data_IF_307168101446
#
_entry.id   IF_307168101446
#
_cell.length_a   1.000
_cell.length_b   1.000
_cell.length_c   1.000
_cell.angle_alpha   90.00
_cell.angle_beta   90.00
_cell.angle_gamma   90.00
#
_symmetry.space_group_name_H-M   'P 1'
#
loop_
_entity.id
_entity.type
_entity.pdbx_description
1 polymer ?
#
# COMPACT_ATOMS: atom_id res chain seq x y z
N UNK A 1 53.59 14.81 -3.52
CA UNK A 1 51.64 14.37 -2.81
C UNK A 1 51.77 13.07 -2.05
N UNK A 2 52.13 12.95 -0.72
CA UNK A 2 51.77 11.71 -0.04
C UNK A 2 50.75 10.83 -0.47
N UNK A 3 50.75 9.76 -1.10
CA UNK A 3 49.40 8.75 -0.72
C UNK A 3 48.33 9.57 0.29
N UNK A 4 47.11 9.31 0.07
CA UNK A 4 46.25 9.88 1.27
C UNK A 4 45.92 7.77 1.05
N UNK A 5 46.25 7.40 2.31
CA UNK A 5 45.41 6.25 2.40
C UNK A 5 44.27 5.77 2.26
N UNK A 6 43.33 4.92 1.74
CA UNK A 6 42.34 4.51 0.82
C UNK A 6 41.19 4.18 2.67
N UNK A 7 42.20 3.61 3.26
CA UNK A 7 41.04 2.93 4.20
C UNK A 7 39.88 3.80 4.66
N UNK A 8 39.11 3.74 5.30
CA UNK A 8 37.61 4.11 5.66
C UNK A 8 38.59 5.48 7.33
N UNK A 9 37.67 6.21 7.47
CA UNK A 9 38.36 7.33 9.03
C UNK A 9 38.55 6.13 9.50
N UNK A 10 37.67 5.67 10.55
CA UNK A 10 38.05 5.07 11.48
C UNK A 10 38.98 4.00 11.59
N UNK A 11 39.35 3.41 10.82
CA UNK A 11 40.64 2.21 10.72
C UNK A 11 41.74 3.12 10.36
N UNK A 12 41.78 4.21 10.06
CA UNK A 12 42.89 5.07 9.89
C UNK A 12 43.27 5.96 11.16
N UNK A 13 42.04 6.48 12.26
CA UNK A 13 42.55 6.94 13.34
C UNK A 13 42.69 5.61 14.49
N UNK A 14 42.31 4.47 14.46
CA UNK A 14 43.15 3.33 14.64
C UNK A 14 44.27 2.57 14.43
N UNK A 15 44.67 3.14 13.13
CA UNK A 15 46.10 2.79 12.44
C UNK A 15 45.99 1.48 12.30
N UNK A 16 44.71 0.70 11.87
CA UNK A 16 44.84 -0.64 11.61
C UNK A 16 44.26 -0.61 10.38
N UNK A 17 44.40 -1.56 9.48
CA UNK A 17 44.13 -1.95 8.37
C UNK A 17 42.89 -2.33 7.64
N UNK A 18 42.41 -1.39 6.60
CA UNK A 18 41.05 -1.79 5.82
C UNK A 18 40.81 -2.14 4.64
N UNK A 19 39.71 -3.09 4.69
CA UNK A 19 39.49 -4.03 3.77
C UNK A 19 38.69 -2.78 2.52
N UNK A 20 38.30 -2.05 2.59
CA UNK A 20 38.21 -1.01 1.55
C UNK A 20 36.84 -0.86 0.92
N UNK A 21 35.37 -2.46 1.79
CA UNK A 21 34.56 -2.24 1.62
C UNK A 21 33.13 -1.47 1.29
N UNK A 22 32.80 -1.13 0.65
CA UNK A 22 31.62 -0.20 0.40
C UNK A 22 30.26 -0.70 0.28
N UNK A 23 29.63 -0.50 1.28
CA UNK A 23 29.37 0.90 1.67
C UNK A 23 29.74 0.80 3.22
N UNK A 24 30.40 0.27 3.75
CA UNK A 24 31.16 0.30 5.17
C UNK A 24 32.22 -1.33 4.92
N UNK A 25 33.35 -1.01 5.74
CA UNK A 25 34.19 -1.92 5.79
C UNK A 25 34.04 -2.89 6.66
N UNK A 26 34.22 -4.48 6.79
CA UNK A 26 34.23 -5.62 7.36
C UNK A 26 34.08 -5.22 8.69
N UNK A 27 35.41 -4.77 8.88
CA UNK A 27 35.98 -4.39 10.28
C UNK A 27 35.04 -3.15 11.19
N UNK A 28 34.34 -2.50 10.46
CA UNK A 28 33.24 -1.68 10.69
C UNK A 28 31.89 -1.81 11.08
N UNK A 29 31.50 -3.30 10.34
CA UNK A 29 30.42 -4.15 10.12
C UNK A 29 30.28 -5.01 11.65
N UNK A 30 31.52 -5.80 11.54
CA UNK A 30 31.05 -6.43 12.85
C UNK A 30 31.66 -5.57 14.11
N UNK A 31 31.75 -4.16 14.27
CA UNK A 31 31.90 -3.73 15.38
C UNK A 31 30.29 -3.04 15.63
N UNK A 32 29.64 -3.25 14.76
CA UNK A 32 28.06 -2.12 14.77
C UNK A 32 28.30 -0.82 15.10
N UNK A 33 29.59 -0.52 14.13
CA UNK A 33 29.94 0.86 14.11
C UNK A 33 29.09 1.48 12.94
N UNK A 34 28.99 1.23 11.80
CA UNK A 34 28.11 1.78 10.11
C UNK A 34 27.46 2.73 10.49
N UNK A 35 26.59 3.04 11.46
CA UNK A 35 25.45 4.21 11.38
C UNK A 35 25.69 5.41 11.26
N UNK A 36 27.50 5.56 11.73
CA UNK A 36 27.62 7.18 11.51
C UNK A 36 28.62 7.00 10.42
N UNK A 37 29.12 6.54 9.56
CA UNK A 37 29.76 6.55 8.30
C UNK A 37 28.55 6.60 7.32
N UNK A 38 27.79 6.37 7.42
CA UNK A 38 26.87 6.78 6.49
C UNK A 38 25.99 8.31 6.50
N UNK A 39 26.10 8.83 7.86
CA UNK A 39 25.43 9.76 8.87
C UNK A 39 26.49 11.02 8.03
N UNK A 40 27.30 11.19 8.34
CA UNK A 40 29.11 11.61 7.59
C UNK A 40 28.66 11.75 6.19
N UNK A 41 28.78 10.95 5.69
CA UNK A 41 28.71 10.75 4.21
C UNK A 41 27.35 11.41 3.62
N UNK A 42 26.40 11.13 4.45
CA UNK A 42 25.03 11.89 3.37
C UNK A 42 25.38 13.57 4.21
N UNK A 43 25.73 13.97 4.84
CA UNK A 43 26.12 15.66 5.56
C UNK A 43 26.59 16.13 4.27
N UNK A 44 28.03 15.31 3.76
CA UNK A 44 28.86 16.32 3.08
C UNK A 44 28.24 16.37 1.56
N UNK A 45 27.27 15.17 1.17
CA UNK A 45 26.42 15.03 -0.06
C UNK A 45 25.00 16.14 -0.12
N UNK A 46 24.73 16.96 0.97
CA UNK A 46 23.22 17.73 1.62
C UNK A 46 24.23 19.22 1.52
N UNK A 47 25.64 19.44 1.49
CA UNK A 47 26.27 20.78 1.07
C UNK A 47 26.46 21.04 -0.51
N UNK A 48 26.65 20.04 -1.30
CA UNK A 48 26.80 20.04 -3.33
C UNK A 48 25.26 20.26 -3.30
N UNK A 49 24.63 19.52 -2.52
CA UNK A 49 22.89 19.77 -3.71
C UNK A 49 21.93 20.90 -2.96
N UNK A 50 22.51 21.83 -2.15
CA UNK A 50 22.10 23.06 -1.59
C UNK A 50 21.78 24.51 -3.07
N UNK A 51 22.76 24.03 -4.09
CA UNK A 51 22.19 24.91 -5.30
C UNK A 51 21.20 24.47 -6.17
N UNK A 52 20.75 23.57 -6.05
CA UNK A 52 19.94 22.41 -7.24
C UNK A 52 18.44 23.01 -6.41
N UNK A 53 17.93 22.66 -5.46
CA UNK A 53 16.45 22.91 -4.57
C UNK A 53 15.78 24.03 -4.61
N UNK A 54 14.74 24.35 -5.60
CA UNK A 54 14.06 25.46 -5.73
C UNK A 54 12.54 25.49 -6.16
N UNK A 55 12.28 23.56 -6.60
CA UNK A 55 11.38 23.44 -6.98
C UNK A 55 10.44 22.16 -6.49
N UNK A 56 10.27 21.81 -5.06
CA UNK A 56 8.98 20.71 -4.45
C UNK A 56 8.73 21.25 -3.11
N UNK A 57 7.67 21.96 -3.56
CA UNK A 57 6.84 22.49 -2.69
C UNK A 57 5.44 22.07 -2.56
N UNK A 58 4.67 21.26 -1.33
CA UNK A 58 3.33 20.99 -1.84
C UNK A 58 2.70 22.41 -0.89
N UNK A 59 1.57 23.07 -1.82
CA UNK A 59 1.29 24.03 -1.71
C UNK A 59 -0.10 24.26 -1.89
N UNK A 60 -0.91 23.84 -1.61
CA UNK A 60 -2.99 24.38 -1.94
C UNK A 60 -2.73 25.76 -1.81
N UNK A 61 -2.97 26.31 -3.12
CA UNK A 61 -3.59 27.42 -3.11
C UNK A 61 -4.57 28.12 -4.45
N UNK A 62 -5.99 28.11 -4.16
CA UNK A 62 -7.03 28.81 -5.19
C UNK A 62 -6.69 29.92 -5.59
N UNK A 63 -7.11 29.72 -7.18
CA UNK A 63 -6.65 30.68 -7.42
C UNK A 63 -8.16 31.16 -8.59
N UNK A 64 -9.02 32.26 -9.57
CA UNK A 64 -10.14 32.60 -9.90
C UNK A 64 -9.57 32.62 -11.69
N UNK A 65 -10.13 32.50 -12.53
CA UNK A 65 -10.61 32.96 -13.40
C UNK A 65 -9.71 32.51 -14.75
N UNK A 66 -9.64 32.13 -15.94
CA UNK A 66 -10.27 33.01 -17.16
C UNK A 66 -11.21 32.11 -17.60
N UNK A 67 -11.73 32.58 -18.78
CA UNK A 67 -12.77 32.21 -20.25
C UNK A 67 -12.02 31.78 -21.27
N UNK A 68 -12.10 30.31 -21.69
CA UNK A 68 -12.63 30.60 -23.36
C UNK A 68 -13.44 29.52 -23.73
N UNK A 69 -14.04 29.98 -25.11
CA UNK A 69 -15.25 29.04 -26.01
C UNK A 69 -15.43 27.64 -25.91
N UNK A 70 -16.54 27.46 -25.86
CA UNK A 70 -17.53 26.20 -26.25
C UNK A 70 -17.38 26.19 -27.70
N UNK A 71 -16.78 25.02 -28.26
CA UNK A 71 -17.30 24.50 -29.90
C UNK A 71 -18.06 24.01 -29.48
N UNK A 72 -19.18 23.70 -30.56
CA UNK A 72 -20.46 23.06 -30.69
C UNK A 72 -20.09 21.80 -31.53
N UNK A 73 -20.12 20.21 -31.39
CA UNK A 73 -20.55 19.30 -32.73
C UNK A 73 -21.50 18.98 -32.50
N UNK A 74 -22.31 19.01 -33.44
CA UNK A 74 -23.74 18.40 -34.00
C UNK A 74 -23.85 16.86 -33.36
N UNK A 75 -24.95 15.91 -33.12
CA UNK A 75 -25.06 15.49 -32.74
C UNK A 75 -26.41 14.85 -33.83
N UNK A 76 -26.19 13.89 -34.87
CA UNK A 76 -26.82 13.45 -36.26
C UNK A 76 -27.67 12.23 -35.51
N UNK A 77 -29.00 12.59 -35.55
CA UNK A 77 -30.00 11.61 -35.39
C UNK A 77 -30.19 10.09 -35.92
N UNK A 78 -30.04 8.62 -36.13
CA UNK A 78 -30.86 7.88 -36.62
C UNK A 78 -31.65 6.69 -35.69
N UNK A 79 -32.90 6.68 -35.22
CA UNK A 79 -33.57 5.24 -35.80
C UNK A 79 -33.65 4.28 -34.46
N UNK A 80 -34.79 3.86 -34.11
CA UNK A 80 -35.40 3.14 -32.99
C UNK A 80 -36.19 2.06 -34.10
N UNK A 81 -35.80 0.72 -33.76
CA UNK A 81 -36.27 -0.24 -34.37
C UNK A 81 -36.35 -1.09 -32.39
N UNK A 82 -37.70 -1.14 -33.02
CA UNK A 82 -38.52 -2.41 -32.09
C UNK A 82 -38.39 -4.13 -32.63
N UNK A 83 -37.94 -5.21 -31.57
CA UNK A 83 -38.04 -6.39 -32.24
C UNK A 83 -37.95 -7.38 -30.73
N UNK A 84 -39.08 -8.39 -31.10
CA UNK A 84 -39.58 -9.08 -30.08
C UNK A 84 -39.05 -10.00 -29.30
N UNK A 85 -39.16 -10.36 -28.09
CA UNK A 85 -38.87 -11.52 -27.18
C UNK A 85 -38.98 -12.75 -27.73
N UNK A 86 -37.80 -13.82 -27.68
CA UNK A 86 -37.99 -15.24 -27.90
C UNK A 86 -37.07 -15.85 -26.41
N UNK A 87 -37.85 -16.95 -26.39
CA UNK A 87 -37.92 -17.76 -24.58
C UNK A 87 -36.31 -18.79 -24.70
N UNK A 88 -35.64 -18.57 -23.92
CA UNK A 88 -34.62 -19.57 -23.55
C UNK A 88 -35.09 -21.56 -23.94
N UNK A 89 -33.99 -21.64 -24.50
CA UNK A 89 -33.86 -23.45 -24.29
C UNK A 89 -32.99 -24.19 -23.21
N UNK A 90 -33.98 -25.22 -22.92
CA UNK A 90 -33.24 -26.19 -22.06
C UNK A 90 -31.92 -26.73 -21.49
N UNK A 91 -31.93 -26.67 -20.19
CA UNK A 91 -30.99 -27.31 -19.66
C UNK A 91 -30.78 -28.71 -20.03
N UNK A 92 -28.93 -28.76 -20.39
CA UNK A 92 -28.23 -30.04 -20.13
C UNK A 92 -27.36 -30.15 -19.36
N UNK A 93 -27.44 -31.49 -18.53
CA UNK A 93 -26.31 -31.63 -17.34
C UNK A 93 -24.94 -31.62 -18.04
N UNK A 94 -24.19 -30.65 -17.84
CA UNK A 94 -22.71 -30.69 -18.52
C UNK A 94 -21.89 -31.74 -17.22
N UNK A 95 -21.50 -32.83 -18.15
CA UNK A 95 -20.22 -33.40 -17.15
C UNK A 95 -19.44 -32.68 -17.25
N UNK A 96 -18.56 -32.75 -16.88
CA UNK A 96 -17.52 -32.27 -15.60
C UNK A 96 -16.01 -31.84 -17.18
N UNK A 97 -15.66 -30.45 -16.82
CA UNK A 97 -14.74 -29.85 -17.83
C UNK A 97 -13.26 -30.47 -17.72
N UNK A 98 -13.06 -30.73 -18.51
CA UNK A 98 -11.05 -30.77 -18.26
C UNK A 98 -10.41 -29.33 -17.29
N UNK A 99 -11.02 -28.44 -17.61
CA UNK A 99 -10.53 -27.33 -17.03
C UNK A 99 -10.67 -27.20 -15.61
N UNK A 100 -11.58 -28.06 -14.72
CA UNK A 100 -12.02 -27.96 -13.60
C UNK A 100 -11.44 -28.94 -12.84
N UNK A 101 -11.21 -30.22 -13.85
CA UNK A 101 -10.22 -30.97 -12.85
C UNK A 101 -8.52 -30.58 -12.73
N UNK A 102 -8.43 -29.45 -13.79
CA UNK A 102 -7.01 -29.04 -12.89
C UNK A 102 -6.58 -28.12 -12.47
N UNK A 103 -8.14 -27.81 -12.30
CA UNK A 103 -8.27 -26.48 -11.04
C UNK A 103 -8.04 -26.83 -9.94
N UNK A 104 -9.07 -28.07 -10.03
CA UNK A 104 -8.77 -29.09 -8.47
C UNK A 104 -7.56 -29.36 -8.13
N UNK A 105 -6.72 -30.13 -9.22
CA UNK A 105 -5.45 -30.75 -8.49
C UNK A 105 -4.50 -29.42 -8.79
N UNK A 106 -4.38 -28.37 -8.87
CA UNK A 106 -3.68 -27.22 -8.53
C UNK A 106 -3.78 -26.88 -7.25
N UNK A 107 -5.22 -26.77 -6.57
CA UNK A 107 -5.28 -26.53 -5.73
C UNK A 107 -4.94 -27.14 -4.88
N UNK A 108 -5.49 -28.28 -4.41
CA UNK A 108 -4.59 -29.54 -4.09
C UNK A 108 -2.99 -29.82 -4.02
N UNK A 109 -2.53 -29.48 -4.63
CA UNK A 109 -1.11 -29.35 -4.68
C UNK A 109 -0.51 -28.29 -3.83
N UNK A 110 -0.97 -27.21 -4.08
CA UNK A 110 -0.88 -25.86 -3.19
C UNK A 110 -1.07 -26.34 -2.08
N UNK A 111 -2.11 -26.72 -1.41
CA UNK A 111 -2.97 -27.04 -0.13
C UNK A 111 -1.90 -27.94 0.59
N UNK A 112 -1.44 -29.24 -0.13
CA UNK A 112 -0.55 -30.22 0.27
C UNK A 112 1.33 -29.37 0.49
N UNK A 113 1.23 -28.40 -0.41
CA UNK A 113 2.46 -28.11 -0.28
C UNK A 113 2.76 -26.59 1.03
N UNK A 114 1.67 -26.37 1.41
CA UNK A 114 1.10 -25.06 2.43
C UNK A 114 1.45 -26.59 3.54
N UNK A 115 0.40 -27.47 3.56
CA UNK A 115 0.05 -29.02 4.90
C UNK A 115 1.78 -29.29 5.12
N UNK A 116 2.41 -29.30 4.48
CA UNK A 116 3.84 -30.21 4.10
C UNK A 116 4.68 -28.52 4.79
N UNK A 117 4.63 -27.54 4.41
CA UNK A 117 5.61 -26.40 5.30
C UNK A 117 5.19 -26.01 6.72
N UNK A 118 3.32 -26.40 6.99
CA UNK A 118 3.49 -25.91 8.16
C UNK A 118 3.55 -27.41 8.75
N UNK A 119 3.65 -28.76 8.48
CA UNK A 119 3.72 -29.74 9.26
C UNK A 119 5.97 -29.83 9.45
N UNK A 120 6.65 -29.42 8.75
CA UNK A 120 8.02 -29.39 8.78
C UNK A 120 8.00 -28.01 9.59
N UNK A 121 7.52 -26.86 9.46
CA UNK A 121 7.43 -25.87 10.45
C UNK A 121 7.33 -26.37 12.01
N UNK A 122 6.08 -26.97 12.41
CA UNK A 122 5.50 -27.55 13.97
C UNK A 122 6.69 -28.72 14.10
N UNK A 123 7.47 -29.65 13.21
CA UNK A 123 7.84 -30.74 13.38
C UNK A 123 9.39 -30.85 13.56
N UNK A 124 10.01 -29.48 12.87
CA UNK A 124 11.50 -29.33 13.02
C UNK A 124 11.11 -28.19 14.63
N UNK A 125 10.78 -28.42 15.08
CA UNK A 125 10.68 -27.96 16.78
C UNK A 125 10.63 -26.54 17.16
N UNK A 126 10.23 -25.95 15.98
CA UNK A 126 10.03 -24.10 16.33
C UNK A 126 9.48 -24.03 17.42
N UNK A 127 7.63 -23.59 17.58
CA UNK A 127 6.80 -23.29 17.97
C UNK A 127 6.60 -24.64 19.17
N UNK A 128 6.71 -25.94 18.45
CA UNK A 128 6.76 -26.53 19.66
C UNK A 128 7.32 -27.40 20.83
N UNK A 129 8.60 -26.30 20.79
CA UNK A 129 9.36 -25.95 22.18
C UNK A 129 8.52 -25.57 23.22
N UNK A 130 8.33 -26.11 24.54
CA UNK A 130 7.40 -25.17 25.51
C UNK A 130 8.50 -23.88 26.31
N UNK A 131 7.73 -22.76 25.89
CA UNK A 131 8.69 -21.61 26.12
C UNK A 131 9.57 -20.61 25.28
N UNK A 132 10.09 -21.26 24.42
CA UNK A 132 10.51 -21.03 22.95
C UNK A 132 9.89 -19.21 22.66
N UNK A 133 10.95 -18.46 22.37
CA UNK A 133 10.96 -16.72 22.44
C UNK A 133 11.02 -17.08 21.01
N UNK A 134 9.52 -16.72 20.29
CA UNK A 134 9.42 -16.60 18.79
C UNK A 134 10.55 -15.85 18.20
N UNK A 135 10.84 -16.21 16.87
CA UNK A 135 12.27 -15.26 16.63
C UNK A 135 12.17 -15.06 15.06
N UNK A 136 12.82 -14.34 14.60
CA UNK A 136 12.58 -13.86 12.90
C UNK A 136 12.20 -14.69 12.10
N UNK A 137 12.39 -16.04 12.12
CA UNK A 137 11.89 -17.23 11.00
C UNK A 137 10.67 -17.83 11.37
N UNK A 138 10.20 -17.78 12.64
CA UNK A 138 8.77 -17.51 13.29
C UNK A 138 8.17 -17.20 12.50
N UNK A 139 8.09 -15.37 12.31
CA UNK A 139 7.74 -14.16 12.42
C UNK A 139 7.65 -14.57 10.61
N UNK A 140 8.59 -14.91 9.73
CA UNK A 140 8.25 -14.69 8.48
C UNK A 140 7.53 -15.83 8.01
N UNK A 141 7.82 -17.34 8.70
CA UNK A 141 6.90 -18.36 8.57
C UNK A 141 5.34 -18.17 8.62
N UNK A 142 4.99 -17.60 9.27
CA UNK A 142 3.78 -16.95 9.38
C UNK A 142 3.44 -15.69 8.19
N UNK A 143 4.19 -14.63 8.01
CA UNK A 143 4.14 -13.95 7.46
C UNK A 143 4.12 -14.15 5.53
N UNK A 144 4.81 -15.18 5.27
CA UNK A 144 5.33 -16.11 3.90
C UNK A 144 3.62 -16.92 3.77
N UNK A 145 2.71 -17.42 4.79
CA UNK A 145 1.43 -18.34 4.86
C UNK A 145 0.79 -17.53 4.65
N UNK A 146 0.76 -16.10 5.41
CA UNK A 146 -0.66 -15.33 5.10
C UNK A 146 -0.58 -14.21 3.62
N UNK A 147 0.85 -14.27 3.21
CA UNK A 147 0.71 -13.80 1.76
C UNK A 147 0.20 -14.89 0.80
N UNK A 148 0.90 -16.31 1.21
CA UNK A 148 -0.17 -17.67 0.41
C UNK A 148 -1.39 -17.07 0.61
N UNK A 149 -2.41 -17.08 1.40
CA UNK A 149 -3.36 -17.29 1.46
C UNK A 149 -3.72 -16.38 0.84
N UNK A 150 -3.23 -14.86 1.16
CA UNK A 150 -3.77 -13.75 0.29
C UNK A 150 -4.27 -14.12 -0.86
N UNK A 151 -2.95 -14.85 -1.75
CA UNK A 151 -2.43 -15.20 -3.14
C UNK A 151 -3.55 -16.07 -3.80
N UNK A 152 -3.78 -17.30 -2.66
CA UNK A 152 -4.06 -18.10 -3.40
C UNK A 152 -5.27 -18.90 -2.38
N UNK A 153 -5.51 -18.64 -1.38
CA UNK A 153 -7.04 -18.79 -0.97
C UNK A 153 -7.82 -17.89 -0.49
N UNK A 154 -8.36 -17.52 -1.34
CA UNK A 154 -9.22 -16.09 -1.03
C UNK A 154 -10.84 -16.68 -0.25
N UNK A 155 -11.07 -18.08 -0.08
CA UNK A 155 -11.78 -18.74 0.92
C UNK A 155 -11.24 -19.56 2.29
N UNK A 156 -10.13 -19.29 2.26
CA UNK A 156 -9.29 -20.27 3.94
C UNK A 156 -9.66 -18.98 4.94
N UNK A 157 -10.07 -19.54 5.86
CA UNK A 157 -10.53 -19.21 7.07
C UNK A 157 -9.94 -17.52 7.46
N UNK A 158 -10.56 -16.47 6.73
CA UNK A 158 -9.91 -15.31 6.87
C UNK A 158 -9.70 -14.76 8.48
N UNK A 159 -8.37 -14.76 8.30
CA UNK A 159 -7.07 -13.64 9.77
C UNK A 159 -7.11 -14.27 10.76
N UNK A 160 -6.71 -15.76 10.81
CA UNK A 160 -5.83 -16.79 11.41
C UNK A 160 -4.78 -16.07 11.39
N UNK A 161 -4.06 -16.29 10.47
CA UNK A 161 -2.75 -15.80 9.96
C UNK A 161 -2.48 -14.68 10.82
N UNK A 162 -3.13 -13.80 10.46
CA UNK A 162 -2.80 -12.19 11.11
C UNK A 162 -3.22 -12.79 12.70
N UNK A 163 -4.08 -13.04 12.89
CA UNK A 163 -4.01 -13.85 14.67
C UNK A 163 -3.08 -14.55 14.78
N UNK A 164 -2.35 -14.85 14.11
CA UNK A 164 -1.18 -15.43 14.79
C UNK A 164 0.32 -14.79 14.40
N UNK A 165 0.26 -14.19 13.48
CA UNK A 165 1.40 -12.51 13.99
C UNK A 165 1.14 -12.15 14.66
N UNK A 166 -0.27 -11.71 15.61
CA UNK A 166 -0.59 -10.87 16.47
C UNK A 166 0.32 -11.68 17.86
N UNK A 167 -0.16 -12.44 18.06
CA UNK A 167 0.78 -14.08 18.74
C UNK A 167 2.29 -13.79 19.07
N UNK A 168 2.51 -13.97 17.95
CA UNK A 168 4.22 -14.38 17.34
C UNK A 168 4.66 -12.64 17.95
N UNK A 169 4.20 -11.55 17.58
CA UNK A 169 4.83 -10.34 17.89
C UNK A 169 4.61 -9.87 19.55
N UNK A 170 3.39 -10.70 20.31
CA UNK A 170 3.49 -10.37 21.23
C UNK A 170 4.27 -11.68 22.48
N UNK A 171 4.49 -12.14 21.71
CA UNK A 171 5.59 -13.64 22.86
C UNK A 171 7.02 -13.27 22.59
N UNK A 172 6.94 -12.23 21.57
CA UNK A 172 8.56 -12.31 20.58
C UNK A 172 8.81 -10.72 21.54
N UNK A 173 8.06 -9.63 22.05
CA UNK A 173 8.22 -8.72 22.38
C UNK A 173 9.09 -7.73 21.80
N UNK A 174 9.95 -6.66 22.30
CA UNK A 174 10.29 -5.59 21.46
C UNK A 174 11.77 -6.09 20.67
N UNK A 175 11.99 -7.60 20.72
CA UNK A 175 13.54 -7.79 19.74
C UNK A 175 13.77 -7.74 18.35
N UNK A 176 14.06 -6.24 18.00
CA UNK A 176 13.65 -5.52 16.51
C UNK A 176 15.54 -4.86 16.89
N UNK A 177 15.98 -5.60 17.52
CA UNK A 177 17.41 -4.45 17.39
C UNK A 177 17.99 -4.71 15.81
N UNK A 178 17.73 -5.00 15.12
CA UNK A 178 18.73 -5.20 13.85
C UNK A 178 17.64 -4.93 12.84
N UNK A 179 18.67 -4.30 11.68
CA UNK A 179 17.47 -4.40 10.48
C UNK A 179 16.54 -5.32 9.91
N UNK A 180 17.13 -6.13 9.99
CA UNK A 180 15.62 -7.28 9.55
C UNK A 180 14.96 -7.69 10.15
N UNK A 181 14.79 -7.72 11.56
CA UNK A 181 14.13 -7.55 12.45
C UNK A 181 13.36 -6.67 12.70
N UNK A 182 13.79 -5.25 12.00
CA UNK A 182 12.45 -3.87 12.27
C UNK A 182 12.17 -4.16 10.80
N UNK A 183 12.94 -4.51 9.41
CA UNK A 183 11.81 -4.68 8.31
C UNK A 183 10.96 -5.89 8.59
N UNK A 184 11.48 -7.02 9.24
CA UNK A 184 10.36 -8.04 9.18
C UNK A 184 9.02 -7.77 10.27
N UNK A 185 9.29 -7.13 11.38
CA UNK A 185 8.35 -6.22 12.07
C UNK A 185 7.47 -5.40 11.44
N UNK A 186 7.80 -4.32 10.30
CA UNK A 186 7.39 -3.55 10.13
C UNK A 186 6.05 -3.98 8.66
N UNK A 187 6.74 -5.68 8.12
CA UNK A 187 5.91 -6.34 6.72
C UNK A 187 4.70 -6.94 8.02
N UNK A 188 4.92 -7.76 9.13
CA UNK A 188 4.37 -8.15 9.76
C UNK A 188 3.08 -7.20 10.53
N UNK A 189 3.90 -5.58 10.86
CA UNK A 189 2.47 -4.75 11.35
C UNK A 189 1.86 -4.07 9.70
N UNK A 190 2.07 -4.04 9.17
CA UNK A 190 1.39 -3.89 7.77
C UNK A 190 0.80 -5.14 7.01
N UNK A 191 0.70 -6.06 7.40
CA UNK A 191 -0.15 -7.25 6.75
C UNK A 191 -1.15 -6.95 8.13
N UNK A 192 -1.66 -6.79 9.49
CA UNK A 192 -2.26 -6.65 10.28
C UNK A 192 -2.98 -5.43 10.07
N UNK A 193 -2.34 -4.66 10.27
CA UNK A 193 -3.17 -3.21 9.75
C UNK A 193 -3.96 -3.31 8.59
N UNK A 194 -3.79 -3.54 7.44
CA UNK A 194 -3.70 -3.70 6.19
C UNK A 194 -5.46 -4.15 6.05
N UNK A 195 -4.82 -5.96 6.74
CA UNK A 195 -6.35 -6.60 6.64
C UNK A 195 -7.82 -6.05 7.30
N UNK A 196 -7.57 -5.37 8.86
CA UNK A 196 -8.04 -4.74 9.75
C UNK A 196 -8.75 -3.84 8.81
N UNK A 197 -8.47 -2.99 8.06
CA UNK A 197 -8.96 -1.79 6.97
C UNK A 197 -9.56 -2.15 5.95
N UNK A 198 -9.03 -3.39 5.27
CA UNK A 198 -9.72 -3.78 4.14
C UNK A 198 -11.17 -4.37 4.74
N UNK A 199 -10.80 -5.25 5.89
CA UNK A 199 -12.13 -5.88 6.40
C UNK A 199 -13.24 -4.95 7.47
N UNK A 200 -12.70 -4.04 7.59
CA UNK A 200 -13.25 -3.57 8.20
C UNK A 200 -13.07 -4.11 9.85
N UNK A 201 -12.62 -4.12 10.44
CA UNK A 201 -11.92 -5.17 11.83
C UNK A 201 -11.71 -4.03 12.43
N UNK A 202 -11.82 -4.08 13.59
CA UNK A 202 -11.61 -3.43 15.05
C UNK A 202 -10.21 -3.67 14.98
N UNK A 203 -9.03 -2.21 15.70
CA UNK A 203 -7.79 -2.27 15.76
C UNK A 203 -7.36 -3.57 17.03
N UNK A 204 -6.03 -3.68 16.88
CA UNK A 204 -5.93 -4.83 18.02
C UNK A 204 -5.64 -3.92 19.48
N UNK A 205 -6.08 -3.94 20.71
CA UNK A 205 -6.00 -3.61 21.63
C UNK A 205 -4.40 -3.09 22.32
N UNK A 206 -3.84 -4.20 21.69
CA UNK A 206 -2.09 -4.47 22.35
C UNK A 206 -1.58 -3.65 21.29
N UNK A 207 -1.99 -3.07 20.14
CA UNK A 207 -0.87 -2.44 19.00
C UNK A 207 -0.37 -1.14 19.34
N UNK A 208 -1.59 -0.50 20.16
CA UNK A 208 -0.58 0.84 20.77
C UNK A 208 0.31 0.88 21.83
N UNK A 209 0.12 -0.14 22.71
CA UNK A 209 0.93 -0.43 23.47
C UNK A 209 2.31 -1.15 23.05
N UNK A 210 2.38 -1.71 22.00
CA UNK A 210 3.61 -2.11 21.30
C UNK A 210 4.23 -1.38 20.59
N UNK A 211 3.47 -0.58 20.07
CA UNK A 211 4.04 0.67 19.03
C UNK A 211 4.48 1.76 19.87
N UNK A 212 4.15 1.96 20.90
CA UNK A 212 5.12 3.00 21.83
C UNK A 212 5.89 2.25 22.81
N UNK A 213 6.59 1.17 22.81
CA UNK A 213 7.48 0.48 23.17
C UNK A 213 8.24 0.54 22.93
N UNK A 214 8.44 0.74 20.77
CA UNK A 214 9.70 1.12 20.16
C UNK A 214 9.85 2.40 20.40
N UNK A 215 11.38 2.04 19.53
CA UNK A 215 12.52 3.53 20.26
C UNK A 215 11.85 4.43 19.40
N UNK A 216 11.42 5.70 19.60
CA UNK A 216 10.78 6.75 18.87
C UNK A 216 11.42 7.19 17.42
N UNK A 217 12.93 7.02 17.23
CA UNK A 217 13.83 7.79 16.48
C UNK A 217 13.48 7.10 15.00
N UNK A 218 12.18 6.78 14.41
CA UNK A 218 12.24 6.11 13.58
C UNK A 218 11.33 6.71 12.49
N UNK A 219 10.88 7.35 11.38
CA UNK A 219 10.35 7.82 10.75
C UNK A 219 8.95 7.19 10.56
N UNK A 220 9.77 5.85 10.29
CA UNK A 220 8.76 4.75 9.93
C UNK A 220 7.70 4.46 11.10
N UNK A 221 8.47 4.25 12.41
CA UNK A 221 7.16 4.36 13.65
C UNK A 221 5.96 5.59 13.28
N UNK A 222 6.06 6.35 13.14
CA UNK A 222 5.13 7.93 12.94
C UNK A 222 4.28 6.84 11.74
N UNK A 223 4.79 6.26 10.49
CA UNK A 223 4.07 5.85 9.69
C UNK A 223 2.76 4.35 10.25
N UNK A 224 3.42 4.01 11.27
CA UNK A 224 2.53 2.89 12.08
C UNK A 224 1.73 3.45 13.03
N UNK A 225 1.86 4.55 13.57
CA UNK A 225 1.25 4.83 14.02
C UNK A 225 -0.23 5.92 13.75
N UNK A 226 0.13 6.68 12.74
CA UNK A 226 -0.93 7.28 11.71
C UNK A 226 -1.93 6.16 11.42
N UNK A 227 -1.36 5.13 10.57
CA UNK A 227 -2.40 4.03 10.58
C UNK A 227 -3.32 3.25 11.45
N UNK A 228 -2.54 3.47 12.22
CA UNK A 228 -3.02 2.65 13.76
C UNK A 228 -4.41 3.45 14.20
N UNK A 229 -4.18 4.85 13.86
CA UNK A 229 -5.49 6.17 14.06
C UNK A 229 -6.30 5.78 13.29
N UNK A 230 -5.08 5.86 12.00
CA UNK A 230 -6.52 5.76 10.54
C UNK A 230 -7.70 4.16 11.24
N UNK A 231 -7.18 3.65 11.53
CA UNK A 231 -7.68 2.45 11.50
C UNK A 231 -8.85 2.51 12.75
N UNK A 232 -8.40 2.95 13.94
CA UNK A 232 -9.30 3.30 14.96
C UNK A 232 -9.79 4.41 14.94
N UNK A 233 -9.84 5.52 14.29
CA UNK A 233 -11.43 6.75 13.75
C UNK A 233 -12.07 6.09 12.67
N UNK A 234 -11.69 4.89 11.91
CA UNK A 234 -12.74 4.11 11.20
C UNK A 234 -13.58 3.51 12.04
N UNK A 235 -13.06 2.75 13.13
CA UNK A 235 -13.88 1.76 13.80
C UNK A 235 -15.10 2.88 15.09
N UNK A 236 -14.31 4.17 15.38
CA UNK A 236 -14.88 4.91 15.70
C UNK A 236 -16.25 5.31 15.17
N UNK A 237 -16.04 5.37 13.64
CA UNK A 237 -16.95 5.71 12.73
C UNK A 237 -17.64 5.27 12.66
N UNK A 238 -17.42 3.80 11.75
CA UNK A 238 -18.66 2.50 11.92
C UNK A 238 -19.73 2.24 13.19
N UNK A 239 -18.95 2.32 14.42
CA UNK A 239 -19.65 2.16 15.58
C UNK A 239 -20.72 3.91 15.61
N UNK A 240 -20.51 4.23 15.82
CA UNK A 240 -20.83 5.58 15.69
C UNK A 240 -22.49 5.52 14.77
N UNK A 241 -21.79 5.11 13.12
CA UNK A 241 -22.67 4.96 12.27
C UNK A 241 -24.01 3.96 12.22
N UNK A 242 -23.77 2.97 12.92
CA UNK A 242 -24.49 1.52 13.65
C UNK A 242 -25.32 2.09 14.76
N UNK A 243 -25.03 2.98 15.57
CA UNK A 243 -25.79 2.90 16.62
C UNK A 243 -26.85 4.44 15.93
N UNK A 244 -26.80 5.02 15.83
CA UNK A 244 -27.75 6.23 14.88
C UNK A 244 -28.67 5.27 13.68
N UNK A 245 -28.29 3.83 13.33
CA UNK A 245 -29.44 3.08 12.98
C UNK A 245 -30.85 2.47 13.58
N UNK A 246 -29.99 2.65 15.21
CA UNK A 246 -31.21 2.25 16.34
C UNK A 246 -31.59 3.35 17.14
N UNK A 247 -31.06 4.34 17.63
CA UNK A 247 -31.54 5.85 17.79
C UNK A 247 -31.51 6.87 16.62
N UNK A 248 -32.12 8.02 18.00
CA UNK A 248 -32.42 9.30 16.86
C UNK A 248 -30.91 9.94 16.96
N UNK A 249 -30.59 10.52 15.58
CA UNK A 249 -29.24 10.96 15.45
C UNK A 249 -28.77 12.16 16.24
N UNK A 250 -28.02 12.48 16.96
CA UNK A 250 -26.84 13.76 16.68
C UNK A 250 -26.49 14.25 15.95
N UNK A 251 -26.46 14.75 15.20
CA UNK A 251 -25.77 15.41 13.43
C UNK A 251 -24.09 15.68 14.28
N UNK A 252 -24.60 16.42 15.08
CA UNK A 252 -23.28 16.86 15.68
C UNK A 252 -22.34 15.71 16.12
N UNK A 253 -22.23 14.54 16.87
CA UNK A 253 -21.64 13.77 16.83
C UNK A 253 -20.48 13.72 15.81
N UNK A 254 -21.61 13.73 14.74
CA UNK A 254 -21.10 12.93 13.05
C UNK A 254 -19.60 14.03 12.46
N UNK A 255 -20.38 15.23 12.85
CA UNK A 255 -19.62 16.66 12.50
C UNK A 255 -18.25 16.54 13.30
N UNK A 256 -18.42 16.72 14.77
CA UNK A 256 -17.14 16.07 15.70
C UNK A 256 -16.10 14.89 15.12
N UNK A 257 -16.62 14.44 15.11
CA UNK A 257 -15.90 12.87 13.79
C UNK A 257 -15.27 13.67 12.38
N UNK A 258 -15.93 14.20 12.33
CA UNK A 258 -15.09 14.43 10.30
C UNK A 258 -14.35 15.56 10.86
N UNK A 259 -14.56 16.17 11.38
CA UNK A 259 -13.36 17.57 11.97
C UNK A 259 -12.46 16.24 12.46
N UNK A 260 -12.26 15.80 13.79
CA UNK A 260 -10.96 14.92 13.88
C UNK A 260 -10.33 13.78 12.75
N UNK A 261 -11.55 13.09 11.95
CA UNK A 261 -10.87 12.76 10.58
C UNK A 261 -9.97 13.76 9.59
N UNK A 262 -10.65 14.56 9.23
CA UNK A 262 -9.98 15.57 8.54
C UNK A 262 -8.44 16.47 9.53
N UNK A 263 -8.51 16.55 10.69
CA UNK A 263 -7.01 16.70 11.59
C UNK A 263 -5.92 15.94 11.50
N UNK A 264 -6.70 14.43 11.40
CA UNK A 264 -5.91 13.30 11.27
C UNK A 264 -5.16 13.29 10.07
N UNK A 265 -6.00 13.24 8.90
CA UNK A 265 -5.61 13.41 7.76
C UNK A 265 -4.33 14.60 7.58
N UNK A 266 -4.33 15.95 8.29
CA UNK A 266 -3.35 16.95 7.58
C UNK A 266 -2.08 16.43 8.35
N UNK A 267 -2.45 15.81 10.27
CA UNK A 267 -1.58 15.36 10.74
C UNK A 267 -0.24 14.27 9.73
N UNK A 268 -0.99 13.88 9.08
CA UNK A 268 -0.80 12.58 8.27
C UNK A 268 0.16 13.05 7.38
N UNK A 269 0.04 13.93 6.65
CA UNK A 269 0.37 14.42 5.78
C UNK A 269 1.96 15.08 5.67
N UNK A 270 1.82 16.01 7.02
CA UNK A 270 2.90 16.95 7.47
C UNK A 270 4.13 16.44 7.76
N UNK A 271 4.25 15.31 8.02
CA UNK A 271 5.76 14.23 8.47
C UNK A 271 6.37 14.06 7.59
N UNK A 272 6.04 13.57 6.27
CA UNK A 272 7.23 13.10 5.40
C UNK A 272 7.87 14.02 4.57
N UNK A 273 8.73 15.17 5.18
CA UNK A 273 9.03 16.25 4.59
C UNK A 273 11.08 16.11 4.39
N UNK A 274 11.20 14.87 4.65
CA UNK A 274 12.52 14.86 4.80
C UNK A 274 13.09 13.92 3.55
N UNK A 275 14.46 13.88 3.29
CA UNK A 275 15.51 13.65 1.63
C UNK A 275 15.23 12.35 1.99
N UNK A 276 15.43 11.68 2.88
CA UNK A 276 14.42 9.49 2.66
C UNK A 276 13.24 9.65 2.50
N UNK A 277 11.96 10.65 2.09
CA UNK A 277 10.98 10.48 1.64
C UNK A 277 11.08 10.75 0.17
N UNK A 278 12.25 11.41 -0.42
CA UNK A 278 12.22 11.85 -1.67
C UNK A 278 11.54 10.90 -2.99
N UNK A 279 11.41 11.34 -4.37
CA UNK A 279 11.53 10.73 -5.09
C UNK A 279 11.32 11.41 -6.37
N UNK A 280 11.33 10.86 -7.56
CA UNK A 280 11.75 11.94 -9.24
C UNK A 280 9.90 11.78 -9.37
N UNK A 281 9.37 12.91 -9.88
CA UNK A 281 8.46 12.68 -10.84
C UNK A 281 8.93 12.74 -12.21
N UNK A 282 8.59 11.69 -13.39
CA UNK A 282 8.57 12.19 -14.66
C UNK A 282 7.71 12.09 -15.61
N UNK A 283 7.61 12.51 -16.65
CA UNK A 283 6.58 12.56 -17.80
C UNK A 283 7.34 11.15 -18.52
N UNK A 284 6.06 10.40 -19.38
CA UNK A 284 5.84 9.32 -19.86
C UNK A 284 6.61 9.66 -21.31
N UNK A 285 6.35 10.98 -21.70
CA UNK A 285 7.21 12.02 -23.19
C UNK A 285 8.39 11.82 -22.90
N UNK A 286 8.67 11.90 -21.64
CA UNK A 286 10.20 11.93 -21.33
C UNK A 286 11.47 11.04 -21.41
N UNK A 287 10.57 9.69 -21.49
CA UNK A 287 10.72 8.33 -21.11
C UNK A 287 11.15 7.90 -22.63
N UNK A 288 12.59 6.94 -22.83
CA UNK A 288 13.12 6.47 -24.24
C UNK A 288 12.79 4.93 -24.03
N UNK A 289 12.35 3.93 -25.15
CA UNK A 289 12.33 2.83 -24.23
C UNK A 289 11.43 1.76 -25.72
N UNK A 290 11.01 1.13 -24.84
CA UNK A 290 10.17 0.05 -25.73
C UNK A 290 8.67 0.45 -25.75
N UNK A 291 7.95 1.11 -26.71
CA UNK A 291 6.62 1.81 -26.60
C UNK A 291 5.61 0.67 -26.63
N UNK A 292 5.69 -1.06 -26.44
CA UNK A 292 5.25 -1.50 -26.14
C UNK A 292 4.77 -1.85 -24.50
N UNK A 293 5.98 -1.52 -23.76
CA UNK A 293 6.05 -1.45 -22.15
C UNK A 293 5.31 -0.49 -21.98
N UNK A 294 6.27 0.83 -22.30
CA UNK A 294 5.21 2.11 -22.13
C UNK A 294 3.77 2.06 -22.55
N UNK A 295 3.15 1.30 -23.34
CA UNK A 295 1.88 1.83 -23.99
C UNK A 295 0.90 1.90 -22.74
N UNK A 296 0.90 1.09 -21.98
CA UNK A 296 -0.07 1.31 -20.38
C UNK A 296 0.29 1.98 -19.09
N UNK A 297 1.47 3.14 -19.43
CA UNK A 297 2.19 4.04 -18.82
C UNK A 297 1.18 5.10 -18.54
N UNK A 298 1.27 5.64 -17.05
CA UNK A 298 0.30 6.74 -17.30
C UNK A 298 1.27 8.25 -17.31
N UNK A 299 0.60 9.20 -17.78
CA UNK A 299 1.03 10.34 -18.30
C UNK A 299 2.47 10.53 -17.14
N UNK A 300 2.27 10.56 -15.62
CA UNK A 300 3.18 10.92 -15.22
C UNK A 300 3.77 9.51 -14.14
N UNK A 301 5.00 9.35 -14.10
CA UNK A 301 5.59 8.05 -13.58
C UNK A 301 6.44 8.43 -12.33
N UNK A 302 6.38 8.48 -10.61
CA UNK A 302 6.85 8.16 -9.74
C UNK A 302 8.08 7.03 -9.50
N UNK A 303 9.60 7.71 -9.40
CA UNK A 303 10.24 6.83 -9.54
C UNK A 303 11.02 6.92 -7.59
N UNK A 304 10.67 6.12 -7.17
CA UNK A 304 11.27 6.02 -5.94
C UNK A 304 12.67 5.31 -5.78
N UNK A 305 13.34 5.24 -4.81
CA UNK A 305 15.15 4.36 -4.65
C UNK A 305 14.75 3.32 -4.45
N UNK A 306 13.73 2.51 -4.52
CA UNK A 306 13.64 0.95 -4.60
C UNK A 306 12.36 0.76 -4.04
N UNK A 307 11.50 -0.27 -4.10
CA UNK A 307 10.53 -1.15 -4.40
C UNK A 307 9.52 -0.81 -2.73
N UNK A 308 10.53 -1.11 -2.31
CA UNK A 308 9.90 -0.92 -0.32
C UNK A 308 9.37 0.62 -0.11
N UNK A 309 10.02 1.83 -0.74
CA UNK A 309 10.13 2.59 -0.73
C UNK A 309 8.94 3.49 -1.27
N UNK A 310 8.70 2.68 -2.57
CA UNK A 310 7.55 2.83 -3.56
C UNK A 310 6.02 2.23 -2.59
N UNK A 311 6.18 1.03 -2.05
CA UNK A 311 5.45 0.51 -1.41
C UNK A 311 5.13 1.09 0.10
N UNK A 312 6.40 1.81 0.88
CA UNK A 312 5.42 2.52 2.20
C UNK A 312 4.73 3.97 1.81
N UNK A 313 5.07 4.37 0.66
CA UNK A 313 4.00 5.39 0.04
C UNK A 313 2.67 5.12 0.23
N UNK A 314 2.73 3.62 -1.01
CA UNK A 314 1.71 3.36 -1.58
C UNK A 314 0.52 2.66 0.14
N UNK A 315 0.74 2.10 0.87
CA UNK A 315 0.64 1.91 1.97
C UNK A 315 -0.09 3.01 2.56
N UNK A 316 0.57 4.12 2.92
CA UNK A 316 0.24 5.57 3.63
C UNK A 316 -0.88 6.06 2.74
N UNK A 317 -0.97 5.86 1.20
CA UNK A 317 -2.04 6.37 0.32
C UNK A 317 -3.34 5.74 0.47
N UNK A 318 -3.12 4.31 0.07
CA UNK A 318 -4.63 3.53 0.56
C UNK A 318 -4.85 3.59 1.99
N UNK A 319 -4.18 3.93 3.38
CA UNK A 319 -4.99 3.79 4.09
C UNK A 319 -5.74 5.52 3.89
N UNK A 320 -5.14 6.54 3.49
CA UNK A 320 -5.48 7.77 3.60
C UNK A 320 -7.06 8.00 2.87
N UNK A 321 -7.36 6.69 1.91
CA UNK A 321 -8.09 6.73 0.81
C UNK A 321 -9.30 6.23 1.53
N UNK A 322 -8.87 4.75 1.92
CA UNK A 322 -9.76 4.61 3.29
C UNK A 322 -10.53 5.23 4.21
N UNK A 323 -9.63 6.48 4.80
CA UNK A 323 -10.24 7.30 6.13
C UNK A 323 -11.14 8.07 4.87
N UNK A 324 -10.91 8.33 3.50
CA UNK A 324 -11.72 9.84 2.84
C UNK A 324 -13.14 9.14 2.59
N UNK A 325 -12.93 7.74 2.21
CA UNK A 325 -14.11 6.73 2.13
C UNK A 325 -15.03 6.52 3.07
N UNK A 326 -14.49 6.64 4.12
CA UNK A 326 -15.41 6.81 5.75
C UNK A 326 -15.61 7.83 6.23
N UNK A 327 -14.77 8.74 5.96
CA UNK A 327 -15.38 10.43 5.85
C UNK A 327 -16.88 10.64 5.07
N UNK A 328 -16.36 10.20 3.66
CA UNK A 328 -17.85 10.79 2.74
C UNK A 328 -19.26 9.38 2.96
N UNK A 329 -18.77 8.18 3.59
CA UNK A 329 -19.65 7.83 4.40
C UNK A 329 -20.40 8.59 5.70
N UNK A 330 -19.42 8.96 6.51
CA UNK A 330 -20.31 10.09 7.91
C UNK A 330 -20.77 11.02 7.02
N UNK A 331 -20.48 11.75 6.28
CA UNK A 331 -21.11 13.55 5.84
C UNK A 331 -22.21 12.64 4.92
N UNK A 332 -22.12 11.45 4.11
CA UNK A 332 -24.29 11.56 3.69
C UNK A 332 -25.20 10.66 4.76
N UNK A 333 -24.32 10.36 5.55
CA UNK A 333 -25.19 9.88 6.88
C UNK A 333 -25.18 10.72 7.62
N UNK A 334 -24.88 12.00 7.33
CA UNK A 334 -25.15 12.86 8.26
C UNK A 334 -25.97 14.04 7.17
N UNK A 335 -25.98 13.95 6.47
CA UNK A 335 -26.53 14.62 4.92
C UNK A 335 -28.15 14.36 4.63
N UNK A 336 -28.39 12.70 5.37
CA UNK A 336 -29.01 12.12 5.36
C UNK A 336 -30.08 11.87 6.42
N UNK A 337 -29.91 12.28 7.69
CA UNK A 337 -29.88 11.98 8.51
C UNK A 337 -30.83 13.36 9.17
N UNK A 338 -30.07 14.50 8.84
CA UNK A 338 -30.71 15.35 8.59
C UNK A 338 -31.83 15.50 7.47
N UNK A 339 -33.06 15.24 7.89
CA UNK A 339 -34.48 14.60 7.08
C UNK A 339 -34.79 16.31 6.05
N UNK A 340 -34.24 17.11 6.51
CA UNK A 340 -34.11 18.19 5.56
C UNK A 340 -33.08 19.30 5.83
N UNK A 341 -32.27 19.22 5.78
CA UNK A 341 -30.93 20.10 5.83
C UNK A 341 -31.27 21.42 4.96
N UNK A 342 -30.98 22.53 6.33
CA UNK A 342 -31.57 23.63 5.71
C UNK A 342 -30.54 24.13 4.85
N UNK A 343 -30.57 24.72 4.23
CA UNK A 343 -29.51 25.83 2.67
C UNK A 343 -28.28 25.92 3.35
N UNK A 344 -28.21 26.32 4.30
CA UNK A 344 -27.27 26.60 5.57
C UNK A 344 -25.93 25.44 5.15
N UNK A 345 -26.74 23.93 5.74
CA UNK A 345 -26.13 23.07 6.47
C UNK A 345 -25.26 22.06 4.94
N UNK A 346 -26.35 21.99 3.87
CA UNK A 346 -25.99 21.71 2.60
C UNK A 346 -24.84 22.39 2.22
N UNK A 347 -24.16 23.57 2.17
CA UNK A 347 -23.44 24.39 2.02
C UNK A 347 -22.16 24.49 2.58
N UNK A 348 -22.70 23.84 4.07
CA UNK A 348 -21.45 22.93 4.63
C UNK A 348 -20.69 21.76 4.15
N UNK A 349 -21.41 20.97 3.99
CA UNK A 349 -21.36 19.61 3.71
C UNK A 349 -20.93 18.99 1.94
N UNK A 350 -20.96 19.92 0.78
CA UNK A 350 -20.77 20.05 0.03
C UNK A 350 -19.51 20.07 -0.32
N UNK A 351 -18.88 21.24 0.14
CA UNK A 351 -17.35 21.48 -0.25
C UNK A 351 -16.47 20.19 0.81
N UNK A 352 -16.91 19.44 1.63
CA UNK A 352 -16.16 18.62 1.87
C UNK A 352 -16.16 17.51 1.46
N UNK A 353 -17.11 16.70 1.16
CA UNK A 353 -17.42 15.98 0.44
C UNK A 353 -16.69 15.99 -1.12
N UNK A 354 -16.49 17.32 -1.77
CA UNK A 354 -15.59 17.55 -3.25
C UNK A 354 -14.37 17.67 -2.44
N UNK A 355 -13.88 17.92 -1.72
CA UNK A 355 -12.54 17.55 -1.33
C UNK A 355 -11.93 16.66 -0.82
N UNK A 356 -13.37 15.78 -0.07
CA UNK A 356 -12.61 14.42 -0.02
C UNK A 356 -12.55 13.16 -1.54
N UNK A 357 -13.36 13.79 -2.23
CA UNK A 357 -13.38 13.23 -3.46
C UNK A 357 -11.92 13.39 -4.36
N UNK A 358 -11.88 14.82 -4.56
CA UNK A 358 -10.55 15.31 -4.83
C UNK A 358 -9.23 15.02 -4.52
N UNK A 359 -9.07 14.48 -2.82
CA UNK A 359 -7.99 13.43 -2.21
C UNK A 359 -7.87 12.69 -2.84
N UNK A 360 -9.10 11.49 -2.34
CA UNK A 360 -9.02 10.11 -2.90
C UNK A 360 -8.54 10.02 -4.68
N UNK A 361 -8.93 10.91 -5.75
CA UNK A 361 -8.41 10.70 -7.05
C UNK A 361 -7.30 11.21 -7.49
N UNK A 362 -6.81 12.24 -6.13
CA UNK A 362 -5.32 12.37 -6.20
C UNK A 362 -4.45 11.36 -5.94
N UNK A 363 -4.46 10.76 -4.72
CA UNK A 363 -4.37 9.32 -4.04
C UNK A 363 -3.77 8.18 -5.25
N UNK A 364 -4.83 8.27 -5.94
CA UNK A 364 -5.38 7.13 -6.74
C UNK A 364 -4.05 7.41 -8.02
N UNK A 365 -4.72 8.79 -8.56
CA UNK A 365 -3.35 9.46 -9.54
C UNK A 365 -2.25 8.86 -8.85
N UNK A 366 -1.45 8.77 -7.84
CA UNK A 366 0.09 9.01 -7.08
C UNK A 366 0.17 7.19 -6.84
N UNK A 367 -0.87 6.44 -6.78
CA UNK A 367 -0.44 5.29 -6.75
C UNK A 367 -0.31 4.66 -7.66
N UNK A 368 -1.41 5.01 -8.92
CA UNK A 368 -0.77 4.48 -10.20
C UNK A 368 -0.12 4.84 -10.76
N UNK A 369 0.96 5.94 -10.66
CA UNK A 369 2.03 6.25 -11.03
C UNK A 369 3.44 5.95 -10.70
N UNK A 370 3.16 4.98 -9.42
CA UNK A 370 4.17 3.81 -9.18
C UNK A 370 4.21 2.43 -10.02
N UNK A 371 3.05 2.42 -10.10
CA UNK A 371 3.00 0.89 -11.07
C UNK A 371 4.01 0.44 -11.87
N UNK A 372 4.58 1.40 -12.99
CA UNK A 372 5.96 0.95 -13.67
C UNK A 372 6.96 0.52 -13.10
N UNK A 373 7.10 1.06 -12.04
CA UNK A 373 8.48 0.83 -11.50
C UNK A 373 8.17 -0.49 -10.53
N UNK A 374 7.16 -0.77 -10.08
CA UNK A 374 6.91 -1.47 -9.07
C UNK A 374 6.65 -2.63 -9.59
N UNK A 375 6.15 -2.97 -11.14
CA UNK A 375 6.16 -3.90 -11.68
C UNK A 375 7.49 -4.94 -12.33
N UNK A 376 8.60 -3.57 -12.29
CA UNK A 376 9.84 -3.70 -12.73
C UNK A 376 9.79 -3.36 -14.47
N UNK A 377 8.55 -2.76 -14.79
CA UNK A 377 8.76 -2.02 -16.25
C UNK A 377 9.47 -0.48 -16.30
N UNK A 378 10.33 -0.53 -15.11
CA UNK A 378 10.91 0.57 -15.32
C UNK A 378 11.85 0.61 -13.92
N UNK A 379 13.39 1.03 -14.24
CA UNK A 379 14.11 1.20 -12.79
C UNK A 379 14.41 2.21 -12.33
N UNK A 380 15.04 2.07 -10.92
CA UNK A 380 15.71 3.22 -10.10
C UNK A 380 16.04 4.42 -10.93
N UNK A 381 16.73 4.60 -12.01
CA UNK A 381 17.08 5.38 -12.70
C UNK A 381 16.46 5.67 -13.81
N UNK A 382 14.98 5.69 -13.99
CA UNK A 382 13.80 5.24 -15.47
C UNK A 382 14.20 5.10 -16.42
N UNK A 383 15.12 3.73 -16.08
CA UNK A 383 14.84 3.30 -17.94
C UNK A 383 14.14 2.04 -17.79
N UNK A 384 13.31 2.41 -19.30
CA UNK A 384 12.53 1.21 -19.78
C UNK A 384 12.88 0.04 -19.76
N UNK A 385 12.39 -1.80 -19.18
CA UNK A 385 12.82 -2.64 -19.28
C UNK A 385 12.65 -3.03 -21.30
N UNK A 386 13.77 -3.81 -21.33
CA UNK A 386 14.04 -4.28 -22.73
C UNK A 386 12.83 -5.76 -22.71
N UNK A 387 11.66 -5.66 -23.63
CA UNK A 387 10.78 -6.78 -23.56
C UNK A 387 11.65 -7.98 -23.65
N UNK A 388 12.90 -8.40 -24.07
CA UNK A 388 13.55 -9.63 -24.79
C UNK A 388 14.11 -10.20 -23.10
N UNK A 389 14.74 -8.87 -22.56
CA UNK A 389 14.97 -9.22 -21.15
C UNK A 389 14.10 -10.46 -20.58
N UNK A 390 14.21 -11.27 -19.63
CA UNK A 390 14.36 -11.79 -18.16
C UNK A 390 13.40 -10.84 -17.41
N UNK A 391 11.74 -11.12 -16.86
CA UNK A 391 10.97 -10.72 -16.21
C UNK A 391 12.54 -10.34 -14.95
N UNK A 392 12.15 -9.20 -14.14
CA UNK A 392 12.41 -9.09 -12.94
C UNK A 392 12.71 -9.93 -11.91
N UNK A 393 13.21 -10.83 -11.11
CA UNK A 393 12.90 -12.01 -9.65
C UNK A 393 12.28 -11.00 -9.24
N UNK A 394 11.79 -10.23 -8.46
CA UNK A 394 11.06 -9.10 -7.58
C UNK A 394 9.65 -8.72 -7.86
N UNK A 395 9.57 -9.13 -9.19
CA UNK A 395 8.18 -8.72 -9.99
C UNK A 395 7.12 -9.46 -9.34
N UNK A 396 7.09 -10.00 -8.73
CA UNK A 396 5.58 -10.92 -8.08
C UNK A 396 5.81 -10.10 -6.64
N UNK A 397 6.87 -10.12 -6.13
CA UNK A 397 6.81 -9.11 -4.71
C UNK A 397 6.30 -8.01 -5.18
N UNK A 398 7.07 -7.03 -5.96
CA UNK A 398 6.15 -5.69 -6.45
C UNK A 398 4.57 -5.62 -6.85
N UNK A 399 4.33 -6.67 -7.28
CA UNK A 399 2.61 -7.29 -7.94
C UNK A 399 2.21 -7.35 -6.44
N UNK A 400 2.33 -7.98 -5.46
CA UNK A 400 2.11 -8.48 -4.41
C UNK A 400 1.81 -6.74 -3.63
N UNK A 401 2.68 -6.33 -2.98
CA UNK A 401 2.82 -5.05 -3.15
C UNK A 401 1.71 -3.94 -3.31
N UNK A 402 1.45 -4.02 -4.75
CA UNK A 402 0.27 -3.20 -5.08
C UNK A 402 -1.18 -3.63 -5.01
N UNK A 403 -1.00 -4.86 -4.75
CA UNK A 403 -2.78 -5.64 -4.45
C UNK A 403 -3.90 -4.89 -3.75
N UNK A 404 -3.11 -4.33 -2.81
CA UNK A 404 -4.64 -3.20 -1.41
C UNK A 404 -4.89 -2.08 -1.99
N UNK A 405 -3.36 -1.70 -2.21
CA UNK A 405 -3.75 0.23 -2.96
C UNK A 405 -4.65 -0.01 -4.29
N UNK A 406 -4.13 -0.60 -4.85
CA UNK A 406 -5.34 -1.34 -6.24
C UNK A 406 -6.58 -1.69 -5.81
N UNK A 407 -6.67 -2.60 -5.51
CA UNK A 407 -7.86 -2.98 -5.02
C UNK A 407 -8.75 -1.55 -4.73
N UNK A 408 -8.58 -1.20 -3.31
CA UNK A 408 -9.10 0.80 -3.02
C UNK A 408 -9.65 1.37 -4.01
N UNK A 409 -8.90 1.09 -5.06
CA UNK A 409 -8.96 2.40 -6.25
C UNK A 409 -10.20 1.46 -7.41
N UNK A 410 -9.59 0.19 -7.60
CA UNK A 410 -10.74 -0.31 -8.67
C UNK A 410 -11.76 -0.51 -7.58
N UNK A 411 -12.21 -0.55 -6.44
CA UNK A 411 -13.77 -1.05 -5.91
C UNK A 411 -15.02 -0.09 -6.23
N UNK A 412 -16.13 -1.09 -5.84
CA UNK A 412 -17.09 -0.69 -6.61
C UNK A 412 -17.80 0.42 -6.22
N UNK A 413 -17.22 0.46 -4.93
CA UNK A 413 -17.74 1.37 -3.66
C UNK A 413 -16.57 2.83 -3.47
N UNK A 414 -15.61 2.76 -4.39
CA UNK A 414 -14.62 3.54 -4.48
C UNK A 414 -15.16 5.09 -5.15
N UNK A 415 -14.33 5.96 -4.69
CA UNK A 415 -15.00 7.72 -5.11
C UNK A 415 -13.30 7.89 -5.95
N UNK A 416 -12.68 6.98 -6.37
CA UNK A 416 -11.95 7.11 -7.99
C UNK A 416 -13.01 7.37 -9.11
N UNK A 417 -12.28 8.00 -9.77
CA UNK A 417 -12.99 8.24 -11.06
C UNK A 417 -12.79 6.88 -12.21
N UNK A 418 -13.97 6.76 -12.94
CA UNK A 418 -14.09 5.66 -13.57
C UNK A 418 -12.82 5.51 -14.76
N UNK A 419 -12.41 6.12 -15.14
CA UNK A 419 -11.08 5.83 -15.73
C UNK A 419 -9.81 5.46 -14.88
N UNK A 420 -9.65 6.32 -13.90
CA UNK A 420 -8.99 5.47 -12.87
C UNK A 420 -8.82 3.91 -12.35
N UNK A 421 -10.63 3.85 -12.05
CA UNK A 421 -11.06 2.07 -11.90
C UNK A 421 -10.86 1.49 -13.20
N UNK A 422 -11.14 1.78 -14.16
CA UNK A 422 -10.15 1.17 -15.12
C UNK A 422 -9.32 0.48 -15.47
N UNK A 423 -8.57 1.73 -15.35
CA UNK A 423 -6.75 1.38 -15.03
C UNK A 423 -6.22 0.40 -14.11
N UNK A 424 -6.81 0.73 -13.10
CA UNK A 424 -6.54 -0.02 -11.60
C UNK A 424 -7.10 -1.36 -12.14
N UNK A 425 -8.15 -1.57 -12.36
CA UNK A 425 -8.33 -3.25 -13.38
C UNK A 425 -7.28 -3.85 -14.25
N UNK A 426 -7.13 -2.87 -14.94
CA UNK A 426 -5.73 -3.72 -15.69
C UNK A 426 -4.69 -3.66 -15.36
N UNK A 427 -4.24 -2.93 -13.81
CA UNK A 427 -3.40 -3.33 -12.87
C UNK A 427 -3.04 -4.50 -12.33
N UNK A 428 -4.88 -4.44 -12.08
CA UNK A 428 -4.99 -6.03 -11.31
C UNK A 428 -4.73 -6.96 -12.04
N UNK A 429 -5.06 -6.99 -13.44
CA UNK A 429 -4.90 -7.99 -13.75
C UNK A 429 -3.88 -8.59 -14.40
N UNK A 430 -2.26 -7.47 -14.38
CA UNK A 430 -0.88 -7.61 -14.54
C UNK A 430 -0.82 -8.21 -13.13
N UNK A 431 -1.37 -8.22 -11.81
CA UNK A 431 -0.68 -8.69 -10.72
C UNK A 431 -1.45 -9.80 -11.23
N UNK A 432 -2.48 -10.13 -10.83
CA UNK A 432 -2.82 -11.68 -11.22
C UNK A 432 -1.90 -12.30 -11.81
N UNK A 433 -1.85 -12.18 -13.42
CA UNK A 433 -0.71 -12.77 -14.23
C UNK A 433 0.81 -12.87 -13.66
N UNK A 434 1.17 -11.33 -12.93
CA UNK A 434 2.50 -11.95 -12.58
C UNK A 434 3.00 -12.28 -11.02
N UNK A 435 1.84 -12.84 -10.62
CA UNK A 435 1.91 -13.42 -8.89
C UNK A 435 1.72 -14.95 -9.46
N UNK A 436 1.35 -16.01 -11.03
CA UNK A 436 1.03 -16.94 -10.86
C UNK A 436 -0.77 -16.67 -10.39
N UNK A 437 -1.46 -15.89 -9.64
CA UNK A 437 -2.57 -16.53 -9.46
C UNK A 437 -4.06 -15.95 -10.12
N UNK A 438 -3.60 -16.14 -11.10
CA UNK A 438 -4.45 -15.84 -12.11
C UNK A 438 -6.23 -16.51 -11.87
N UNK A 439 -5.55 -17.93 -11.55
CA UNK A 439 -7.09 -18.45 -11.19
C UNK A 439 -7.78 -18.44 -9.61
N UNK A 440 -6.78 -17.90 -8.82
CA UNK A 440 -7.18 -17.67 -7.11
C UNK A 440 -7.26 -16.35 -6.70
N UNK A 441 -7.12 -15.04 -7.47
CA UNK A 441 -7.15 -14.28 -7.20
C UNK A 441 -8.69 -13.70 -8.29
N UNK A 442 -9.48 -13.67 -7.54
CA UNK A 442 -11.13 -13.22 -7.81
C UNK A 442 -11.00 -11.75 -7.60
N UNK A 443 -12.38 -11.09 -7.51
CA UNK A 443 -12.61 -9.78 -7.34
C UNK A 443 -12.85 -10.17 -5.84
N UNK A 444 -13.86 -10.77 -4.98
CA UNK A 444 -13.71 -11.23 -4.00
C UNK A 444 -12.52 -11.53 -3.01
N UNK A 445 -10.94 -11.45 -3.51
CA UNK A 445 -9.71 -12.03 -2.72
C UNK A 445 -9.78 -11.03 -2.00
N UNK A 446 -9.22 -11.68 -0.83
CA UNK A 446 -9.09 -10.98 0.62
C UNK A 446 -8.16 -9.69 0.78
N UNK A 447 -7.11 -9.62 -0.15
CA UNK A 447 -6.48 -8.71 0.01
C UNK A 447 -6.18 -7.94 -0.82
#
# INVERSE_FOLDING_TARGET
>A
MPRTSRGCLRCRERRVRCDEGRPACRRCVTRNETDQVVARARAQATQASSSEQSDCRETGSLSSGSRTMVRSVSLGSMDRHVGMATAPPPIVNATERPADQQLLAGSEESLSAQDQAVSDFFDNQSLSEKGKVPDDYDLMTIVVLDIFEALFLPDAHRGAHVQGIAHVLRLRGTQFNNPRGWSLFRLANHQMQKQRLSFSLAPMKESEALLDRLIPDIDSLLLEKNTLQISSICERARNLLRDLTESSPSVTQIVDLVHEMQALDQAAVSWRQGPQWAFRTVYKTELTGSKVVMADFPDTIQIHPDIWSAYEWNYHRAARITLHERLLTCLHRAATASAHLEQSDAAIVTPLVVESVTIIRSLADKVLATVPQTLGDLNDSGQVRDPASPPPQCRAVGAYLLLWPIKMIKGAQSSASEVQKQVAQSVFEKIREYTGAKLYLGDLSSI
#
